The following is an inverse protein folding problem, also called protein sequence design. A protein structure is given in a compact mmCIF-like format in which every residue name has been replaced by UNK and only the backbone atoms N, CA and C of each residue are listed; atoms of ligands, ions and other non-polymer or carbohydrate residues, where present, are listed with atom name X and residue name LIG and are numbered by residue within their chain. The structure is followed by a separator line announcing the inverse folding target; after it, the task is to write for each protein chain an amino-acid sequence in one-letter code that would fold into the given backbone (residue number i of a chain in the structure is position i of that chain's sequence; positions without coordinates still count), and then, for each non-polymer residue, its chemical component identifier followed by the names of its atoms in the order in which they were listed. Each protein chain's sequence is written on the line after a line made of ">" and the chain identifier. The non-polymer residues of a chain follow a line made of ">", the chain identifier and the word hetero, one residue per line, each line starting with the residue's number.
data_IF_270912372944
#
_entry.id   IF_270912372944
#
_cell.length_a   1.000
_cell.length_b   1.000
_cell.length_c   1.000
_cell.angle_alpha   90.00
_cell.angle_beta   90.00
_cell.angle_gamma   90.00
#
_symmetry.space_group_name_H-M   'P 1'
#
loop_
_entity.id
_entity.type
_entity.pdbx_description
1 polymer ?
#
# COMPACT_ATOMS: atom_id res chain seq x y z
N UNK A 1 -7.91 12.50 4.26
CA UNK A 1 -9.33 12.49 4.74
C UNK A 1 -10.03 13.01 3.23
N UNK A 2 -10.79 12.58 3.35
CA UNK A 2 -11.74 12.55 2.06
C UNK A 2 -13.33 12.41 2.92
N UNK A 3 -14.11 13.36 3.19
CA UNK A 3 -15.31 13.55 4.29
C UNK A 3 -16.36 13.57 2.75
N UNK A 4 -16.89 12.45 2.58
CA UNK A 4 -17.92 11.92 1.78
C UNK A 4 -19.33 12.33 2.40
N UNK A 5 -19.98 13.63 2.16
CA UNK A 5 -21.04 14.14 2.99
C UNK A 5 -22.08 13.13 2.70
N UNK A 6 -22.46 12.39 3.58
CA UNK A 6 -23.38 11.88 3.90
C UNK A 6 -24.59 12.66 4.34
N UNK A 7 -25.12 13.24 3.02
CA UNK A 7 -26.46 14.16 3.22
C UNK A 7 -27.85 13.47 2.40
N UNK A 8 -27.75 11.86 2.09
CA UNK A 8 -28.49 11.32 1.64
C UNK A 8 -29.36 10.63 2.83
N UNK A 9 -30.50 10.00 2.81
CA UNK A 9 -31.22 9.57 3.89
C UNK A 9 -31.37 8.08 3.74
N UNK A 10 -29.65 7.31 4.25
CA UNK A 10 -29.16 6.22 4.58
C UNK A 10 -30.21 6.08 5.59
N UNK A 11 -30.36 4.59 5.90
CA UNK A 11 -30.82 4.24 7.35
C UNK A 11 -29.99 3.86 8.17
N UNK A 12 -30.01 4.38 9.52
CA UNK A 12 -28.95 4.33 10.11
C UNK A 12 -27.65 3.37 10.82
N UNK A 13 -28.61 2.05 10.29
CA UNK A 13 -28.02 0.70 10.28
C UNK A 13 -26.96 0.39 8.63
N UNK A 14 -27.24 1.47 7.76
CA UNK A 14 -25.95 1.63 6.47
C UNK A 14 -25.15 2.16 6.86
N UNK A 15 -25.68 3.75 7.49
CA UNK A 15 -24.57 4.11 7.78
C UNK A 15 -23.43 3.70 8.98
N UNK A 16 -23.56 3.18 9.87
CA UNK A 16 -22.70 2.68 10.86
C UNK A 16 -21.92 1.34 10.14
N UNK A 17 -22.84 0.25 8.96
CA UNK A 17 -22.02 -0.57 8.50
C UNK A 17 -21.15 -0.08 7.83
N UNK A 18 -21.33 1.01 6.82
CA UNK A 18 -20.07 1.91 5.72
C UNK A 18 -18.96 2.18 6.92
N UNK A 19 -19.16 3.14 7.98
CA UNK A 19 -18.14 3.62 8.88
C UNK A 19 -17.52 2.44 9.04
N UNK A 20 -17.97 1.23 9.84
CA UNK A 20 -17.22 0.12 10.27
C UNK A 20 -15.95 -0.44 9.41
N UNK A 21 -17.00 -0.39 7.85
CA UNK A 21 -16.24 -0.57 6.62
C UNK A 21 -15.07 -0.08 6.30
N UNK A 22 -15.32 1.23 6.24
CA UNK A 22 -14.05 2.32 6.38
C UNK A 22 -13.26 2.19 7.26
N UNK A 23 -13.38 1.98 8.39
CA UNK A 23 -12.60 2.10 9.48
C UNK A 23 -11.54 0.77 9.53
N UNK A 24 -12.34 -0.48 8.93
CA UNK A 24 -11.64 -2.16 8.92
C UNK A 24 -10.55 -1.73 7.79
N UNK A 25 -10.82 -1.01 6.96
CA UNK A 25 -10.02 -0.80 5.46
C UNK A 25 -8.89 -0.01 5.53
N UNK A 26 -9.07 1.06 6.29
CA UNK A 26 -8.28 2.38 7.30
C UNK A 26 -7.04 1.45 7.48
N UNK A 27 -7.55 0.43 8.76
CA UNK A 27 -6.91 -0.38 9.93
C UNK A 27 -5.75 -1.55 8.74
N UNK A 28 -6.79 -1.81 8.02
CA UNK A 28 -5.82 -3.28 6.87
C UNK A 28 -4.98 -2.42 6.45
N UNK A 29 -5.13 -1.32 6.01
CA UNK A 29 -3.95 -0.13 5.08
C UNK A 29 -2.93 0.18 5.66
N UNK A 30 -3.15 0.58 7.03
CA UNK A 30 -2.37 1.20 7.88
C UNK A 30 -1.15 -0.08 8.07
N UNK A 31 -2.06 -1.74 8.52
CA UNK A 31 -1.12 -2.77 8.72
C UNK A 31 -0.44 -3.08 7.67
N UNK A 32 -0.77 -3.14 5.92
CA UNK A 32 -0.22 -3.51 5.13
C UNK A 32 0.92 -2.33 5.02
N UNK A 33 0.67 -1.44 5.09
CA UNK A 33 1.64 -0.14 5.25
C UNK A 33 2.90 -0.23 5.79
N UNK A 34 2.81 -0.57 7.03
CA UNK A 34 4.05 -1.02 8.02
C UNK A 34 4.74 -2.28 7.18
N UNK A 35 4.13 -3.08 7.09
CA UNK A 35 4.66 -4.21 6.47
C UNK A 35 5.74 -4.14 5.16
N UNK A 36 5.17 -3.04 4.41
CA UNK A 36 5.34 -3.04 2.64
C UNK A 36 6.68 -2.02 3.49
N UNK A 37 6.78 -1.21 4.59
CA UNK A 37 7.84 -0.78 4.83
C UNK A 37 8.80 -1.16 5.19
N UNK A 38 8.47 -1.90 6.03
CA UNK A 38 9.36 -2.96 6.55
C UNK A 38 10.24 -3.67 6.28
N UNK A 39 9.18 -4.48 5.09
CA UNK A 39 10.32 -5.47 4.07
C UNK A 39 11.34 -4.64 3.05
N UNK A 40 10.89 -3.22 2.73
CA UNK A 40 11.99 -2.25 2.04
C UNK A 40 13.20 -2.34 2.45
N UNK A 41 12.79 -1.54 4.01
CA UNK A 41 13.95 -1.98 4.76
C UNK A 41 14.86 -2.77 4.74
N UNK A 42 14.48 -4.31 5.56
CA UNK A 42 14.71 -5.42 5.12
C UNK A 42 16.00 -5.71 4.17
N UNK A 43 14.87 -5.31 2.63
CA UNK A 43 15.82 -5.58 1.52
C UNK A 43 16.81 -4.89 1.12
N UNK A 44 16.54 -3.31 1.39
CA UNK A 44 17.48 -2.54 1.18
C UNK A 44 18.56 -2.35 1.87
N UNK A 45 18.03 -2.33 2.99
CA UNK A 45 19.30 -3.38 4.26
C UNK A 45 20.27 -1.57 4.70
N UNK A 46 20.35 -0.52 3.76
CA UNK A 46 21.33 0.41 4.16
C UNK A 46 20.27 1.63 4.42
N UNK A 47 19.02 1.80 4.26
CA UNK A 47 17.80 2.36 4.85
C UNK A 47 16.97 2.59 6.33
N UNK A 48 17.25 3.45 6.98
CA UNK A 48 16.65 3.56 8.22
C UNK A 48 15.46 3.74 8.36
N UNK A 49 14.12 2.75 8.84
CA UNK A 49 12.81 3.05 8.85
C UNK A 49 12.28 4.10 9.39
N UNK A 50 13.05 5.00 10.57
CA UNK A 50 12.93 6.40 10.47
C UNK A 50 12.87 7.53 9.30
N UNK A 51 13.36 7.30 7.96
CA UNK A 51 13.25 7.47 6.94
C UNK A 51 12.51 7.62 5.95
N UNK A 52 11.55 5.89 5.86
CA UNK A 52 10.81 5.89 4.99
C UNK A 52 9.30 5.53 5.81
N UNK A 53 8.69 6.48 4.57
CA UNK A 53 7.12 7.11 4.72
C UNK A 53 6.39 6.03 3.53
N UNK A 54 4.97 6.15 3.80
CA UNK A 54 4.08 5.63 2.41
C UNK A 54 4.10 6.96 1.32
N UNK A 55 4.89 8.23 1.63
CA UNK A 55 4.59 9.35 0.00
C UNK A 55 6.23 9.06 -0.43
N UNK A 56 7.20 8.28 0.28
CA UNK A 56 8.87 8.36 0.43
C UNK A 56 8.52 7.78 -1.61
N UNK A 57 9.29 8.39 -2.30
CA UNK A 57 9.47 7.80 -3.67
C UNK A 57 10.71 7.15 -3.42
N UNK A 58 11.00 5.96 -3.46
CA UNK A 58 12.23 5.22 -3.37
C UNK A 58 13.25 4.96 -4.52
N UNK A 59 12.84 5.57 -5.53
CA UNK A 59 13.48 5.55 -7.10
C UNK A 59 14.20 6.59 -6.40
N UNK A 60 13.63 8.13 -6.32
CA UNK A 60 14.37 9.39 -6.20
C UNK A 60 15.02 9.65 -5.11
N UNK A 61 14.17 9.55 -4.31
CA UNK A 61 15.16 9.36 -2.80
C UNK A 61 16.25 9.18 -2.15
N UNK A 62 16.33 7.83 -2.58
CA UNK A 62 17.37 6.85 -2.06
C UNK A 62 18.23 6.36 -3.14
N UNK A 63 17.70 6.49 -4.61
CA UNK A 63 18.48 5.97 -5.88
C UNK A 63 18.41 4.69 -6.25
N UNK A 64 17.52 3.96 -5.38
CA UNK A 64 17.24 2.38 -5.66
C UNK A 64 17.58 2.10 -7.15
N UNK A 65 18.36 1.57 -7.13
CA UNK A 65 18.04 0.98 -8.96
C UNK A 65 17.58 -0.91 -9.36
N UNK A 66 17.58 -0.69 -10.69
CA UNK A 66 16.97 -2.15 -11.12
C UNK A 66 16.99 -3.35 -10.04
N UNK A 67 18.23 -3.94 -9.61
CA UNK A 67 18.65 -4.88 -9.11
C UNK A 67 17.22 -5.29 -7.74
N UNK A 68 18.14 -4.25 -6.96
CA UNK A 68 17.37 -4.37 -5.65
C UNK A 68 15.77 -3.92 -5.50
N UNK A 69 15.36 -3.21 -6.55
CA UNK A 69 14.02 -2.74 -7.02
C UNK A 69 13.16 -4.20 -7.03
N UNK A 70 13.96 -5.17 -7.99
CA UNK A 70 13.40 -6.27 -8.58
C UNK A 70 13.23 -7.04 -7.33
N UNK A 71 14.38 -7.31 -6.99
CA UNK A 71 14.32 -7.66 -5.10
C UNK A 71 13.18 -7.69 -4.32
N UNK A 72 12.98 -6.18 -4.35
CA UNK A 72 11.93 -5.92 -3.44
C UNK A 72 10.43 -6.46 -4.04
N UNK A 73 10.31 -5.96 -4.97
CA UNK A 73 9.15 -6.30 -6.20
C UNK A 73 8.69 -7.68 -5.91
N UNK A 74 9.85 -8.87 -6.29
CA UNK A 74 9.30 -9.92 -6.10
C UNK A 74 8.55 -10.87 -4.49
N UNK A 75 9.69 -10.21 -3.92
CA UNK A 75 9.15 -10.22 -2.62
C UNK A 75 7.58 -9.96 -2.11
N UNK A 76 6.92 -8.79 -2.45
CA UNK A 76 6.15 -8.19 -2.17
C UNK A 76 4.87 -9.14 -3.06
N UNK A 77 5.21 -9.94 -4.19
CA UNK A 77 4.02 -10.44 -4.91
C UNK A 77 4.25 -11.45 -4.38
N UNK A 78 5.27 -12.28 -3.87
CA UNK A 78 5.31 -14.01 -2.78
C UNK A 78 4.70 -13.26 -1.87
N UNK A 79 4.65 -12.53 -0.92
CA UNK A 79 4.14 -12.54 0.67
C UNK A 79 2.82 -12.22 0.25
N UNK A 80 2.59 -11.40 -0.67
CA UNK A 80 1.05 -10.93 -0.81
C UNK A 80 0.18 -12.08 -1.76
N UNK A 81 0.78 -12.82 -2.58
CA UNK A 81 0.34 -13.40 -3.64
C UNK A 81 -0.78 -12.75 -4.80
N UNK A 82 0.28 -11.22 -4.91
CA UNK A 82 -0.25 -10.50 -5.69
C UNK A 82 0.15 -10.71 -7.52
N UNK A 83 -0.92 -10.69 -8.17
CA UNK A 83 -0.78 -11.14 -9.64
C UNK A 83 -0.84 -9.91 -10.46
N UNK A 84 0.67 -9.05 -10.35
CA UNK A 84 0.57 -7.61 -11.51
C UNK A 84 1.50 -7.83 -12.34
N UNK A 85 1.20 -7.20 -13.32
CA UNK A 85 1.93 -7.39 -14.45
C UNK A 85 3.23 -6.50 -14.40
N UNK A 86 4.30 -6.39 -15.42
CA UNK A 86 5.10 -4.98 -15.51
C UNK A 86 4.51 -3.84 -15.52
N UNK A 87 3.54 -3.66 -16.71
CA UNK A 87 3.09 -2.31 -16.31
C UNK A 87 2.50 -1.66 -15.44
N UNK A 88 1.80 -2.68 -14.41
CA UNK A 88 0.93 -2.52 -13.10
C UNK A 88 2.92 -1.81 -12.48
N UNK A 89 4.03 -2.52 -12.47
CA UNK A 89 5.00 -1.48 -11.78
C UNK A 89 5.71 -0.23 -12.12
N UNK A 90 5.69 -0.42 -13.30
CA UNK A 90 6.50 0.90 -14.52
C UNK A 90 6.29 2.04 -13.53
N UNK A 91 4.99 1.95 -13.49
CA UNK A 91 4.46 3.09 -12.32
C UNK A 91 4.49 3.76 -11.24
N UNK A 92 4.82 2.62 -10.39
CA UNK A 92 5.18 2.69 -8.94
C UNK A 92 6.55 3.36 -8.76
N UNK A 93 6.52 4.33 -8.37
CA UNK A 93 7.50 5.33 -7.53
C UNK A 93 7.62 5.25 -5.87
N UNK A 94 6.30 4.68 -5.30
CA UNK A 94 6.09 5.07 -3.59
C UNK A 94 5.42 3.84 -3.28
N UNK A 95 5.74 3.46 -1.66
CA UNK A 95 5.25 2.72 -1.06
C UNK A 95 3.80 2.95 -1.14
N UNK A 96 3.08 3.72 -1.17
CA UNK A 96 1.71 4.37 -1.06
C UNK A 96 1.35 3.63 -2.42
N UNK A 97 1.48 3.73 -3.44
CA UNK A 97 1.02 2.96 -4.56
C UNK A 97 1.44 1.24 -4.39
N UNK A 98 2.31 0.45 -3.92
CA UNK A 98 2.61 -0.82 -3.35
C UNK A 98 1.26 -1.32 -2.74
N UNK A 99 1.15 -0.21 -1.83
CA UNK A 99 -0.04 -0.37 -0.76
C UNK A 99 -1.83 -0.49 -1.34
N UNK A 100 -2.06 0.71 -2.12
CA UNK A 100 -3.41 0.62 -3.19
C UNK A 100 -3.24 -0.57 -4.19
N UNK A 101 -1.83 -1.13 -4.63
CA UNK A 101 -2.12 -2.10 -5.66
C UNK A 101 -2.55 -3.32 -4.88
N UNK A 102 -2.06 -3.29 -3.55
CA UNK A 102 -2.27 -4.54 -2.85
C UNK A 102 -3.39 -4.78 -2.35
N UNK A 103 -4.22 -3.66 -1.82
CA UNK A 103 -5.61 -3.88 -1.34
C UNK A 103 -6.40 -3.88 -2.47
N UNK A 104 -6.48 -3.06 -3.69
CA UNK A 104 -7.15 -3.22 -4.84
C UNK A 104 -7.39 -4.49 -5.45
N UNK A 105 -6.16 -5.60 -5.06
CA UNK A 105 -6.01 -6.67 -6.02
C UNK A 105 -6.48 -7.58 -4.67
N UNK A 106 -6.19 -7.49 -3.49
CA UNK A 106 -7.01 -8.39 -2.57
C UNK A 106 -8.53 -7.83 -2.00
N UNK A 107 -9.56 -7.17 -2.45
CA UNK A 107 -10.65 -6.93 -1.87
C UNK A 107 -11.57 -7.46 -3.65
N UNK A 108 -10.54 -8.00 -4.63
CA UNK A 108 -11.17 -8.52 -5.45
C UNK A 108 -11.47 -10.04 -5.62
N UNK A 109 -10.97 -10.35 -4.24
CA UNK A 109 -11.10 -12.08 -3.84
C UNK A 109 -12.18 -12.25 -3.34
#
# INVERSE_FOLDING_TARGET
>A
MVSLSLNGDFHPAIKIRLIIGNEKFELMSAEISEKVIQLFVDIIGFIDRSQVTEQTDFIHDFKIIDDDLTCFVMQIKWQFNLQATQEDWDHITTIKQIVDLIVQRSSLR
#
